data_IF_709718769966
#
_entry.id   IF_709718769966
#
_cell.length_a   1.000
_cell.length_b   1.000
_cell.length_c   1.000
_cell.angle_alpha   90.00
_cell.angle_beta   90.00
_cell.angle_gamma   90.00
#
_symmetry.space_group_name_H-M   'P 1'
#
loop_
_entity.id
_entity.type
_entity.pdbx_description
1 polymer ?
#
# COMPACT_ATOMS: atom_id res chain seq x y z
N UNK A 1 -28.07 28.75 -35.07
CA UNK A 1 -28.55 29.50 -33.99
C UNK A 1 -28.59 27.71 -33.27
N UNK A 2 -27.25 27.60 -33.25
CA UNK A 2 -27.32 26.23 -32.44
C UNK A 2 -28.40 25.73 -31.21
N UNK A 3 -29.39 24.89 -30.86
CA UNK A 3 -30.07 24.58 -29.99
C UNK A 3 -29.46 24.60 -28.37
N UNK A 4 -28.83 25.06 -27.74
CA UNK A 4 -28.35 24.46 -26.65
C UNK A 4 -29.02 23.87 -25.41
N UNK A 5 -28.99 22.66 -25.70
CA UNK A 5 -29.59 21.29 -25.04
C UNK A 5 -29.45 21.61 -23.95
N UNK A 6 -30.50 21.57 -22.68
CA UNK A 6 -30.25 21.24 -21.24
C UNK A 6 -29.29 20.33 -21.28
N UNK A 7 -28.15 20.37 -20.94
CA UNK A 7 -27.60 19.00 -20.18
C UNK A 7 -28.20 18.51 -18.63
N UNK A 8 -28.96 17.17 -19.21
CA UNK A 8 -29.73 16.71 -18.23
C UNK A 8 -28.49 16.46 -17.20
N UNK A 9 -29.13 16.38 -15.92
CA UNK A 9 -27.84 16.49 -15.17
C UNK A 9 -27.28 15.31 -14.97
N UNK A 10 -25.87 15.10 -15.08
CA UNK A 10 -25.05 13.84 -15.20
C UNK A 10 -25.57 12.81 -14.26
N UNK A 11 -26.13 11.71 -14.45
CA UNK A 11 -26.03 10.25 -13.53
C UNK A 11 -24.91 10.12 -12.83
N UNK A 12 -24.77 10.26 -11.41
CA UNK A 12 -24.09 10.17 -10.95
C UNK A 12 -23.66 8.56 -11.19
N UNK A 13 -22.70 8.25 -11.26
CA UNK A 13 -22.47 7.15 -11.59
C UNK A 13 -21.22 6.23 -10.27
N UNK A 14 -21.85 4.99 -10.15
CA UNK A 14 -21.80 4.29 -8.89
C UNK A 14 -23.67 4.15 -8.26
N UNK A 15 -23.83 2.60 -8.05
CA UNK A 15 -25.35 2.96 -8.08
C UNK A 15 -25.54 2.90 -6.50
N UNK A 16 -26.65 3.42 -5.67
CA UNK A 16 -26.76 4.05 -4.49
C UNK A 16 -27.36 2.69 -3.69
N UNK A 17 -26.48 2.25 -2.74
CA UNK A 17 -27.17 1.02 -2.02
C UNK A 17 -28.53 1.40 -0.55
N UNK A 18 -28.68 0.34 -0.08
CA UNK A 18 -29.50 0.92 0.59
C UNK A 18 -28.36 0.86 2.17
N UNK A 19 -28.06 1.90 3.33
CA UNK A 19 -27.72 1.98 4.18
C UNK A 19 -28.22 0.84 5.20
N UNK A 20 -27.55 -0.21 5.59
CA UNK A 20 -27.43 -1.26 6.26
C UNK A 20 -26.51 -1.23 7.79
N UNK A 21 -27.60 -1.54 8.79
CA UNK A 21 -26.67 -1.16 10.11
C UNK A 21 -25.57 -2.72 10.55
N UNK A 22 -24.46 -2.60 10.29
CA UNK A 22 -24.18 -3.91 10.72
C UNK A 22 -23.90 -4.34 12.10
N UNK A 23 -24.52 -3.54 13.20
CA UNK A 23 -24.25 -3.59 14.55
C UNK A 23 -25.79 -4.34 14.78
N UNK A 24 -27.04 -4.41 13.76
CA UNK A 24 -27.95 -4.87 14.33
C UNK A 24 -28.09 -6.97 14.20
N UNK A 25 -26.93 -7.57 14.67
CA UNK A 25 -27.30 -8.69 14.86
C UNK A 25 -28.05 -9.52 15.83
N UNK A 26 -29.48 -8.72 15.98
CA UNK A 26 -30.69 -8.93 16.04
C UNK A 26 -31.27 -10.24 15.05
N UNK A 27 -30.53 -11.29 15.30
CA UNK A 27 -31.44 -12.52 14.41
C UNK A 27 -32.75 -12.40 14.59
N UNK A 28 -33.42 -12.00 15.50
CA UNK A 28 -34.63 -12.20 15.78
C UNK A 28 -35.61 -11.72 15.02
N UNK A 29 -35.64 -10.97 13.65
CA UNK A 29 -36.43 -10.34 12.75
C UNK A 29 -36.07 -10.55 11.23
N UNK A 30 -35.58 -11.72 10.72
CA UNK A 30 -35.72 -12.17 9.47
C UNK A 30 -37.68 -12.62 9.52
N UNK A 31 -38.54 -11.61 8.98
CA UNK A 31 -39.91 -12.47 9.06
C UNK A 31 -40.29 -13.48 8.64
N UNK A 32 -40.59 -14.42 8.83
CA UNK A 32 -40.79 -15.84 8.29
C UNK A 32 -41.51 -15.93 6.92
N UNK A 33 -40.74 -15.96 5.56
CA UNK A 33 -41.33 -16.41 4.38
C UNK A 33 -41.99 -17.50 4.76
N UNK A 34 -43.22 -17.86 4.32
CA UNK A 34 -44.53 -18.54 4.99
C UNK A 34 -44.11 -19.86 4.00
N UNK A 35 -43.08 -20.88 4.94
CA UNK A 35 -42.94 -22.09 4.44
C UNK A 35 -43.63 -23.02 5.56
N UNK A 36 -43.86 -24.11 4.63
CA UNK A 36 -44.78 -25.18 5.57
C UNK A 36 -44.09 -26.25 6.11
N UNK A 37 -44.69 -26.49 7.23
CA UNK A 37 -43.57 -27.69 8.28
C UNK A 37 -43.32 -28.53 7.30
N UNK A 38 -42.02 -28.95 7.05
CA UNK A 38 -41.73 -30.19 7.06
C UNK A 38 -40.61 -30.59 7.84
N UNK A 39 -40.58 -31.68 8.40
CA UNK A 39 -40.05 -31.99 9.66
C UNK A 39 -38.94 -32.54 8.84
N UNK A 40 -37.64 -32.17 9.17
CA UNK A 40 -36.20 -32.89 8.61
C UNK A 40 -35.48 -32.33 9.28
N UNK A 41 -34.83 -32.63 10.78
CA UNK A 41 -33.81 -31.94 11.39
C UNK A 41 -32.26 -32.51 10.38
N UNK A 42 -32.34 -31.06 9.43
CA UNK A 42 -30.75 -31.26 9.13
C UNK A 42 -30.15 -31.45 9.45
N UNK A 43 -29.25 -32.22 9.36
CA UNK A 43 -28.01 -32.71 9.89
C UNK A 43 -26.79 -31.35 9.38
N UNK A 44 -26.40 -30.35 10.56
CA UNK A 44 -25.23 -29.55 10.50
C UNK A 44 -24.34 -30.09 9.58
N UNK A 45 -24.18 -29.67 8.57
CA UNK A 45 -22.89 -29.92 7.74
C UNK A 45 -22.06 -29.71 8.16
N UNK A 46 -20.93 -30.39 8.49
CA UNK A 46 -19.28 -30.47 8.82
C UNK A 46 -19.00 -28.91 7.84
N UNK A 47 -18.96 -28.28 9.01
CA UNK A 47 -18.33 -26.86 8.45
C UNK A 47 -17.11 -26.94 7.79
N UNK A 48 -17.08 -27.25 6.24
CA UNK A 48 -16.13 -27.38 5.57
C UNK A 48 -15.11 -26.27 5.55
N UNK A 49 -13.73 -26.55 6.06
CA UNK A 49 -12.48 -25.78 6.43
C UNK A 49 -12.49 -24.98 5.18
N UNK A 50 -12.71 -23.67 6.09
CA UNK A 50 -12.53 -22.83 5.12
C UNK A 50 -10.71 -22.24 5.04
N UNK A 51 -10.55 -22.23 3.17
CA UNK A 51 -9.00 -22.54 3.01
C UNK A 51 -8.99 -21.21 2.02
N UNK A 52 -7.51 -20.48 2.52
CA UNK A 52 -7.66 -19.36 1.95
C UNK A 52 -6.75 -19.72 1.02
N UNK A 53 -7.29 -19.04 -0.04
CA UNK A 53 -6.49 -18.52 -1.62
C UNK A 53 -4.87 -17.43 -0.75
N UNK A 54 -3.59 -18.49 -0.83
CA UNK A 54 -2.63 -18.12 -0.54
C UNK A 54 -1.57 -18.78 -1.36
N UNK A 55 -1.25 -17.56 -2.42
CA UNK A 55 -0.22 -17.37 -3.82
C UNK A 55 1.44 -16.82 -2.68
N UNK A 56 1.89 -18.10 -3.31
CA UNK A 56 3.52 -18.05 -3.00
C UNK A 56 4.05 -18.40 -4.09
N UNK A 57 5.54 -17.57 -4.96
CA UNK A 57 6.13 -18.63 -5.97
C UNK A 57 7.74 -18.34 -5.77
N UNK A 58 8.28 -19.39 -6.20
CA UNK A 58 9.58 -19.29 -5.44
C UNK A 58 10.02 -19.61 -4.74
N UNK A 59 11.58 -19.84 -4.86
CA UNK A 59 12.07 -20.59 -3.14
C UNK A 59 11.64 -19.18 -2.21
N UNK A 60 12.23 -19.76 -1.18
CA UNK A 60 12.09 -18.34 -0.14
C UNK A 60 13.50 -18.01 0.09
N UNK A 61 14.09 -17.08 -0.09
CA UNK A 61 15.28 -16.53 0.00
C UNK A 61 15.57 -15.62 1.18
N UNK A 62 16.44 -16.26 1.96
CA UNK A 62 17.33 -16.24 3.67
C UNK A 62 17.67 -15.28 3.48
N UNK A 63 18.67 -15.01 2.14
CA UNK A 63 19.77 -14.29 1.75
C UNK A 63 19.28 -12.54 2.81
N UNK A 64 20.22 -11.62 2.97
CA UNK A 64 20.10 -10.30 3.62
C UNK A 64 20.72 -9.46 1.96
N UNK A 65 21.24 -10.31 0.89
CA UNK A 65 21.92 -9.50 0.19
C UNK A 65 20.70 -9.49 -1.01
N UNK A 66 21.22 -8.46 -1.62
CA UNK A 66 19.71 -8.29 -2.71
C UNK A 66 20.15 -9.49 -3.85
N UNK A 67 19.44 -9.80 -4.51
CA UNK A 67 19.43 -10.76 -6.06
C UNK A 67 19.86 -10.17 -6.57
N UNK A 68 20.07 -8.55 -7.13
CA UNK A 68 19.68 -7.61 -8.16
C UNK A 68 21.19 -6.81 -7.89
N UNK A 69 21.40 -6.70 -9.23
CA UNK A 69 22.67 -6.14 -8.84
C UNK A 69 22.18 -4.47 -9.00
N UNK A 70 22.94 -3.38 -7.75
CA UNK A 70 22.45 -2.48 -7.53
C UNK A 70 22.39 -0.99 -8.46
N UNK A 71 22.88 -1.40 -9.63
CA UNK A 71 22.93 -0.41 -11.03
C UNK A 71 22.27 -0.47 -11.97
N UNK A 72 22.57 -2.07 -12.40
CA UNK A 72 21.40 -2.28 -13.90
C UNK A 72 20.47 -3.33 -13.49
N UNK A 73 20.04 -3.69 -12.22
CA UNK A 73 18.93 -4.47 -11.83
C UNK A 73 18.70 -5.82 -12.28
N UNK A 74 19.66 -5.78 -12.92
CA UNK A 74 19.95 -7.44 -13.36
C UNK A 74 20.17 -8.31 -12.41
N UNK A 75 20.08 -9.98 -12.12
CA UNK A 75 20.61 -10.79 -11.62
C UNK A 75 21.23 -11.62 -12.43
N UNK A 76 22.50 -12.34 -11.64
CA UNK A 76 23.07 -13.75 -12.02
C UNK A 76 24.79 -13.50 -11.53
N UNK A 77 25.66 -13.26 -11.62
CA UNK A 77 26.69 -13.47 -10.85
C UNK A 77 26.62 -12.29 -10.23
N UNK A 78 26.82 -12.30 -9.35
CA UNK A 78 26.56 -10.67 -8.28
C UNK A 78 27.86 -11.00 -6.98
N UNK A 79 28.54 -9.83 -7.39
CA UNK A 79 29.20 -9.73 -5.45
C UNK A 79 28.36 -8.84 -4.75
N UNK A 80 28.69 -9.56 -3.46
CA UNK A 80 27.86 -9.50 -2.05
C UNK A 80 29.11 -8.48 -1.48
N UNK A 81 28.65 -6.62 -1.00
CA UNK A 81 29.24 -6.20 -0.27
C UNK A 81 29.57 -6.93 1.22
N UNK A 82 30.78 -6.73 1.80
CA UNK A 82 31.29 -7.54 3.24
C UNK A 82 31.09 -6.51 4.08
N UNK A 83 30.79 -5.40 3.88
CA UNK A 83 30.14 -4.45 4.82
C UNK A 83 29.13 -4.63 5.44
N UNK A 84 29.39 -4.19 7.01
CA UNK A 84 28.02 -4.84 7.60
C UNK A 84 27.07 -4.22 7.49
N UNK A 85 25.86 -5.15 7.60
CA UNK A 85 24.67 -4.29 7.12
C UNK A 85 24.25 -3.61 5.70
N UNK A 86 25.15 -4.07 4.91
CA UNK A 86 25.13 -3.85 3.49
C UNK A 86 24.18 -4.59 2.73
N UNK A 87 22.91 -4.60 2.48
CA UNK A 87 22.57 -5.84 1.22
C UNK A 87 22.81 -5.48 -0.38
N UNK A 88 23.75 -4.72 -0.23
CA UNK A 88 24.45 -4.21 -2.07
C UNK A 88 25.36 -5.10 -2.67
N UNK A 89 24.64 -5.50 -3.52
CA UNK A 89 25.05 -6.30 -4.50
C UNK A 89 25.26 -6.02 -5.65
N UNK A 90 26.59 -6.14 -6.59
CA UNK A 90 27.01 -5.72 -7.89
C UNK A 90 27.39 -6.64 -9.12
N UNK A 91 26.97 -6.69 -10.35
CA UNK A 91 27.29 -7.50 -11.43
C UNK A 91 29.09 -6.90 -11.85
N UNK A 92 29.93 -7.83 -12.29
CA UNK A 92 30.72 -7.75 -12.76
C UNK A 92 31.14 -6.34 -13.95
N UNK A 93 29.86 -6.26 -14.76
CA UNK A 93 29.53 -5.46 -15.72
C UNK A 93 29.41 -4.31 -15.37
N UNK A 94 28.64 -3.94 -14.10
CA UNK A 94 28.50 -2.50 -13.80
C UNK A 94 29.81 -2.27 -12.94
N UNK A 95 30.72 -3.01 -12.44
CA UNK A 95 31.56 -3.04 -11.81
C UNK A 95 33.02 -3.73 -12.06
N UNK A 96 33.56 -3.59 -13.14
CA UNK A 96 34.16 -4.35 -14.03
C UNK A 96 35.70 -4.42 -13.53
N UNK A 97 36.38 -4.20 -12.33
CA UNK A 97 37.32 -4.06 -12.15
C UNK A 97 37.62 -4.15 -10.59
N UNK A 98 36.91 -5.44 -9.53
CA UNK A 98 36.79 -5.16 -8.69
C UNK A 98 38.41 -6.62 -8.23
N UNK A 99 39.61 -5.69 -8.42
CA UNK A 99 41.10 -6.35 -8.01
C UNK A 99 40.55 -7.25 -7.01
N UNK A 100 41.12 -8.63 -6.73
CA UNK A 100 40.85 -9.55 -5.68
C UNK A 100 41.30 -9.02 -4.51
N UNK A 101 40.64 -8.07 -3.82
CA UNK A 101 40.63 -7.65 -2.19
C UNK A 101 39.93 -9.03 -2.23
N UNK A 102 40.35 -9.50 -0.82
CA UNK A 102 39.89 -9.84 0.31
C UNK A 102 38.01 -9.51 0.67
N UNK A 103 38.39 -8.82 0.72
CA UNK A 103 36.99 -7.74 1.44
C UNK A 103 36.64 -6.82 0.39
N UNK A 104 35.35 -6.82 -0.17
CA UNK A 104 35.07 -5.73 -0.84
C UNK A 104 33.63 -5.03 -0.33
N UNK A 105 34.18 -3.97 -0.18
CA UNK A 105 33.45 -2.44 -0.09
C UNK A 105 32.97 -1.86 -1.04
N UNK A 106 31.11 -2.28 -1.27
CA UNK A 106 30.57 -1.39 -2.51
C UNK A 106 30.51 -0.02 -2.84
N UNK A 107 30.34 0.68 -4.02
CA UNK A 107 30.55 2.21 -4.22
C UNK A 107 29.45 3.07 -3.13
N UNK A 108 28.56 2.24 -2.62
CA UNK A 108 27.80 3.05 -1.56
C UNK A 108 28.46 2.95 -0.47
N UNK A 109 28.60 1.87 0.22
CA UNK A 109 29.50 2.02 1.27
C UNK A 109 30.75 3.02 1.52
N UNK A 110 31.64 2.97 0.27
CA UNK A 110 32.44 3.63 -0.09
C UNK A 110 31.97 5.17 -0.02
N UNK A 111 30.58 5.57 -0.21
CA UNK A 111 30.29 6.83 -0.91
C UNK A 111 29.81 7.49 1.04
N UNK A 112 28.72 6.51 1.37
CA UNK A 112 28.20 6.77 2.88
C UNK A 112 29.15 6.43 4.30
N UNK A 113 29.91 5.28 3.94
CA UNK A 113 30.42 4.63 4.86
C UNK A 113 29.62 3.06 4.80
N UNK A 114 30.59 2.41 6.24
CA UNK A 114 29.62 0.86 6.12
C UNK A 114 28.17 1.05 6.93
N UNK A 115 27.61 0.03 5.70
CA UNK A 115 26.08 -0.08 5.93
C UNK A 115 25.07 1.27 6.00
N UNK A 116 25.62 2.29 5.77
CA UNK A 116 24.81 4.08 5.52
C UNK A 116 24.30 3.83 4.26
N UNK A 117 23.25 4.73 4.64
CA UNK A 117 22.11 5.07 3.20
C UNK A 117 22.52 6.43 3.50
N UNK A 118 22.65 7.39 4.22
CA UNK A 118 22.67 8.65 4.16
C UNK A 118 23.71 9.25 5.05
N UNK A 119 24.54 10.32 5.24
CA UNK A 119 25.16 10.63 6.22
C UNK A 119 26.62 11.88 5.15
N UNK A 120 27.06 12.02 6.19
CA UNK A 120 28.51 13.37 5.34
C UNK A 120 29.27 12.01 4.55
N UNK A 121 28.99 12.37 3.15
CA UNK A 121 29.93 11.94 2.26
C UNK A 121 31.57 11.26 2.46
N UNK A 122 31.81 10.66 2.03
CA UNK A 122 33.76 10.61 2.00
C UNK A 122 34.12 11.75 1.57
N UNK A 123 34.99 12.21 1.51
CA UNK A 123 35.81 13.56 0.93
C UNK A 123 36.50 12.86 -0.17
N UNK A 124 36.88 11.58 -0.26
CA UNK A 124 37.90 10.55 -1.48
C UNK A 124 36.55 9.56 -1.42
N UNK A 125 35.45 9.76 -2.08
CA UNK A 125 34.64 8.73 -2.51
C UNK A 125 35.00 7.69 -3.86
N UNK A 126 34.66 6.62 -3.61
CA UNK A 126 35.34 5.81 -4.57
C UNK A 126 36.78 5.61 -4.89
N UNK A 127 37.41 5.47 -3.88
CA UNK A 127 38.97 5.29 -4.08
C UNK A 127 39.43 3.58 -3.04
N UNK A 128 39.59 2.55 -3.59
CA UNK A 128 39.80 1.19 -3.07
C UNK A 128 41.21 1.50 -3.18
N UNK A 129 41.99 1.30 -1.87
CA UNK A 129 43.65 0.68 -1.86
C UNK A 129 44.71 1.34 -3.37
N UNK A 130 43.83 2.71 -2.96
CA UNK A 130 45.01 3.86 -4.04
C UNK A 130 44.38 4.32 -5.34
N UNK A 131 43.05 3.11 -5.83
CA UNK A 131 42.42 3.48 -7.21
C UNK A 131 41.00 3.56 -7.46
N UNK A 132 40.79 4.79 -8.29
CA UNK A 132 39.47 5.06 -8.57
C UNK A 132 38.55 4.08 -8.94
N UNK A 133 37.45 3.70 -8.14
CA UNK A 133 35.96 2.82 -8.57
C UNK A 133 35.99 3.24 -10.30
N UNK A 134 35.37 2.45 -10.77
CA UNK A 134 35.08 2.69 -12.34
C UNK A 134 33.96 1.75 -12.54
N UNK A 135 32.77 2.81 -12.33
CA UNK A 135 31.10 2.68 -12.45
C UNK A 135 30.93 2.15 -13.97
N UNK A 136 30.69 1.32 -14.73
CA UNK A 136 30.96 0.76 -16.41
C UNK A 136 29.09 0.88 -16.19
N UNK A 137 28.15 2.06 -16.74
CA UNK A 137 27.14 2.32 -17.19
C UNK A 137 27.05 3.53 -17.71
N UNK A 138 25.78 3.50 -19.18
CA UNK A 138 25.37 4.89 -19.54
C UNK A 138 25.11 5.82 -18.25
N UNK A 139 24.99 6.90 -18.37
CA UNK A 139 25.27 8.45 -17.23
C UNK A 139 23.92 8.66 -17.31
N UNK A 140 22.81 8.05 -17.22
CA UNK A 140 21.43 8.60 -17.64
C UNK A 140 20.36 7.63 -16.51
N UNK A 141 20.91 6.88 -16.08
CA UNK A 141 19.91 6.69 -15.00
C UNK A 141 20.73 6.53 -13.14
N UNK A 142 20.64 8.07 -13.03
CA UNK A 142 20.42 8.89 -12.07
C UNK A 142 20.34 8.22 -10.09
N UNK A 143 19.70 7.37 -10.60
CA UNK A 143 19.06 5.91 -8.93
C UNK A 143 20.70 5.56 -8.75
N UNK A 144 21.68 6.92 -8.41
CA UNK A 144 23.17 5.90 -7.49
C UNK A 144 22.70 4.77 -6.29
N UNK A 145 22.23 4.05 -6.22
CA UNK A 145 22.50 3.21 -5.14
C UNK A 145 21.24 3.64 -4.50
N UNK A 146 20.04 3.34 -5.09
CA UNK A 146 18.69 2.80 -4.41
C UNK A 146 18.88 1.59 -3.39
N UNK A 147 18.13 1.44 -2.52
CA UNK A 147 18.11 0.33 -1.67
C UNK A 147 17.37 -0.94 -1.99
N UNK A 148 17.92 -1.64 -2.21
CA UNK A 148 16.55 -2.92 -2.17
C UNK A 148 16.73 -4.11 -1.35
N UNK A 149 15.52 -4.13 -1.14
CA UNK A 149 14.91 -4.76 0.14
C UNK A 149 14.15 -6.01 -0.60
N UNK A 150 14.73 -7.29 0.58
CA UNK A 150 14.48 -8.70 0.40
C UNK A 150 13.52 -8.91 1.55
N UNK A 151 12.94 -7.92 2.44
CA UNK A 151 11.91 -8.33 3.29
C UNK A 151 11.02 -8.74 3.03
N UNK A 152 10.59 -9.87 3.80
CA UNK A 152 9.10 -10.68 3.12
C UNK A 152 7.56 -10.03 3.08
N UNK A 153 6.96 -9.49 2.23
CA UNK A 153 5.70 -8.82 1.95
C UNK A 153 4.58 -9.32 1.80
N UNK A 154 3.37 -9.34 2.26
CA UNK A 154 2.20 -10.06 1.68
C UNK A 154 1.64 -8.92 0.83
N UNK A 155 0.69 -9.06 0.35
CA UNK A 155 -0.26 -8.27 -0.37
C UNK A 155 -1.65 -8.76 -0.30
N UNK A 156 -2.23 -8.52 0.57
CA UNK A 156 -3.91 -8.64 1.13
C UNK A 156 -4.90 -8.25 0.32
N UNK A 157 -5.30 -8.57 -0.47
CA UNK A 157 -6.65 -8.22 -1.47
C UNK A 157 -7.97 -8.36 -0.45
N UNK A 158 -9.08 -7.85 0.41
CA UNK A 158 -10.19 -7.46 0.13
C UNK A 158 -10.72 -6.91 -1.33
N UNK A 159 -11.67 -7.75 -1.54
CA UNK A 159 -12.90 -7.26 -2.46
C UNK A 159 -14.03 -7.40 -2.83
N UNK A 160 -14.77 -7.01 -3.00
CA UNK A 160 -16.46 -7.21 -2.86
C UNK A 160 -16.60 -8.05 -3.75
N UNK A 161 -17.51 -9.15 -2.96
CA UNK A 161 -17.96 -10.06 -3.77
C UNK A 161 -18.95 -9.84 -4.89
N UNK A 162 -18.86 -10.35 -5.82
CA UNK A 162 -19.14 -10.42 -7.33
C UNK A 162 -18.53 -9.02 -8.27
N UNK A 163 -17.11 -8.47 -7.69
CA UNK A 163 -16.26 -8.03 -8.78
C UNK A 163 -15.51 -8.76 -9.20
N UNK A 164 -15.05 -8.85 -10.28
CA UNK A 164 -14.41 -10.12 -10.92
C UNK A 164 -12.72 -9.71 -10.25
N UNK A 165 -11.93 -11.16 -9.85
CA UNK A 165 -10.84 -10.85 -9.56
C UNK A 165 -9.33 -10.66 -10.32
N UNK A 166 -10.02 -10.81 -12.03
CA UNK A 166 -8.99 -10.80 -13.01
C UNK A 166 -8.93 -9.06 -12.98
N UNK A 167 -8.21 -8.64 -12.73
CA UNK A 167 -7.28 -7.40 -13.34
C UNK A 167 -8.07 -6.58 -12.13
N UNK A 168 -7.58 -6.90 -10.81
CA UNK A 168 -7.27 -6.48 -9.43
C UNK A 168 -5.60 -5.61 -9.56
N UNK A 169 -5.75 -5.07 -8.97
CA UNK A 169 -4.48 -4.41 -8.98
C UNK A 169 -3.38 -5.22 -7.89
N UNK A 170 -4.06 -5.84 -7.18
CA UNK A 170 -2.92 -6.79 -5.91
C UNK A 170 -2.47 -7.72 -7.25
N UNK A 171 -3.12 -8.48 -8.10
CA UNK A 171 -2.64 -9.57 -8.90
C UNK A 171 -1.56 -8.88 -10.11
N UNK A 172 -1.90 -7.62 -10.13
CA UNK A 172 -0.77 -6.98 -11.34
C UNK A 172 0.38 -6.59 -10.26
N UNK A 173 0.66 -6.08 -9.18
CA UNK A 173 1.64 -6.24 -8.50
C UNK A 173 2.16 -6.93 -7.66
N UNK A 174 1.40 -8.32 -7.54
CA UNK A 174 2.04 -9.76 -7.15
C UNK A 174 2.81 -10.12 -8.29
N UNK A 175 2.33 -10.07 -9.70
CA UNK A 175 2.90 -10.47 -10.41
C UNK A 175 4.11 -10.35 -11.24
N UNK A 176 4.44 -8.73 -10.66
CA UNK A 176 5.60 -7.87 -11.24
C UNK A 176 6.82 -8.28 -10.03
N UNK A 177 5.86 -8.12 -8.59
CA UNK A 177 7.06 -8.64 -7.04
C UNK A 177 7.68 -10.26 -7.73
N UNK A 178 6.74 -10.96 -7.81
CA UNK A 178 7.43 -12.14 -7.53
C UNK A 178 8.79 -12.22 -8.62
N UNK A 179 9.11 -11.51 -9.79
CA UNK A 179 10.21 -11.22 -10.44
C UNK A 179 11.20 -10.58 -9.41
N UNK A 180 11.24 -9.83 -8.50
CA UNK A 180 11.96 -8.91 -7.74
C UNK A 180 12.59 -9.84 -5.89
N UNK A 181 11.24 -10.64 -5.94
CA UNK A 181 11.32 -10.83 -4.47
C UNK A 181 10.96 -12.48 -4.15
N UNK A 182 10.73 -13.01 -5.05
CA UNK A 182 10.66 -14.91 -5.47
C UNK A 182 9.76 -15.07 -3.95
N UNK A 183 10.05 -15.89 -3.57
CA UNK A 183 9.37 -16.44 -2.38
C UNK A 183 8.80 -15.91 -1.32
N UNK A 184 9.48 -14.00 -1.23
CA UNK A 184 9.52 -13.15 0.03
C UNK A 184 7.99 -12.50 -0.56
N UNK A 185 7.35 -12.66 -1.31
CA UNK A 185 5.99 -11.95 -1.60
C UNK A 185 5.08 -13.13 -1.67
N UNK A 186 3.92 -12.68 -0.94
CA UNK A 186 2.70 -13.41 -1.14
C UNK A 186 1.34 -12.63 -1.24
N UNK A 187 0.80 -13.08 -2.27
CA UNK A 187 -0.58 -12.50 -2.31
C UNK A 187 -1.90 -13.36 -1.93
N UNK A 188 -2.53 -13.19 -1.14
CA UNK A 188 -4.08 -13.40 -0.30
C UNK A 188 -5.00 -12.52 -0.73
N UNK A 189 -6.04 -13.16 -1.76
CA UNK A 189 -7.40 -12.59 -2.45
C UNK A 189 -8.36 -13.32 -1.40
N UNK A 190 -9.33 -12.17 -0.84
CA UNK A 190 -10.58 -12.77 0.19
C UNK A 190 -11.60 -12.13 -0.62
N UNK A 191 -12.52 -12.48 -0.93
CA UNK A 191 -13.91 -11.66 -1.31
C UNK A 191 -14.48 -11.60 -0.30
N UNK A 192 -15.47 -10.45 -0.05
CA UNK A 192 -15.94 -10.16 1.40
C UNK A 192 -17.54 -9.66 1.06
N UNK A 193 -18.83 -10.27 2.11
CA UNK A 193 -20.05 -9.94 1.30
C UNK A 193 -20.74 -10.04 3.09
N UNK A 194 -20.67 -8.84 3.44
CA UNK A 194 -20.72 -8.62 4.93
C UNK A 194 -22.48 -8.37 5.48
N UNK A 195 -23.39 -8.34 3.85
CA UNK A 195 -24.81 -8.01 4.12
C UNK A 195 -25.41 -9.85 4.03
N UNK A 196 -24.92 -10.86 3.62
CA UNK A 196 -25.53 -12.11 4.19
C UNK A 196 -24.73 -13.46 4.44
N UNK A 197 -23.21 -12.87 4.74
CA UNK A 197 -22.20 -14.27 4.82
C UNK A 197 -21.41 -13.85 6.07
N UNK A 198 -21.79 -13.46 6.96
CA UNK A 198 -20.98 -12.65 8.07
C UNK A 198 -20.19 -13.67 9.04
N UNK A 199 -20.60 -14.91 9.08
CA UNK A 199 -20.37 -15.93 9.81
C UNK A 199 -19.31 -16.96 8.95
N UNK A 200 -19.16 -16.53 7.69
CA UNK A 200 -18.43 -17.39 6.70
C UNK A 200 -17.00 -15.99 6.39
N UNK A 201 -17.41 -14.72 6.47
CA UNK A 201 -16.71 -13.81 6.33
C UNK A 201 -15.15 -14.12 7.47
N UNK A 202 -16.37 -14.04 9.16
CA UNK A 202 -15.15 -14.37 10.58
C UNK A 202 -14.42 -15.25 10.42
N UNK A 203 -15.20 -16.52 9.83
CA UNK A 203 -14.33 -17.86 9.65
C UNK A 203 -12.79 -17.94 8.51
N UNK A 204 -13.12 -16.77 7.57
CA UNK A 204 -12.06 -16.66 6.68
C UNK A 204 -10.89 -15.22 7.32
N UNK A 205 -11.35 -14.20 7.87
CA UNK A 205 -10.28 -13.31 8.69
C UNK A 205 -10.18 -14.28 10.05
N UNK A 206 -10.37 -15.19 10.64
CA UNK A 206 -10.04 -16.18 11.71
C UNK A 206 -8.44 -16.44 11.15
N UNK A 207 -8.96 -17.40 9.88
CA UNK A 207 -7.66 -18.35 9.13
C UNK A 207 -6.55 -17.35 8.70
N UNK A 208 -7.42 -16.51 8.15
CA UNK A 208 -6.14 -15.35 8.02
C UNK A 208 -5.30 -15.36 8.92
N UNK A 209 -6.16 -14.56 10.14
CA UNK A 209 -4.90 -14.14 11.32
C UNK A 209 -4.19 -15.40 11.85
N UNK A 210 -4.58 -16.60 11.74
CA UNK A 210 -4.23 -17.85 12.14
C UNK A 210 -2.47 -18.52 10.88
N UNK A 211 -3.33 -17.63 9.88
CA UNK A 211 -1.42 -17.80 8.50
C UNK A 211 -0.40 -17.00 8.93
N UNK A 212 -1.53 -15.79 9.67
CA UNK A 212 -0.03 -15.20 9.92
C UNK A 212 0.47 -14.83 11.36
N UNK A 213 -0.27 -15.99 12.40
CA UNK A 213 0.56 -15.83 13.68
C UNK A 213 1.07 -17.61 13.73
N UNK A 214 0.99 -18.13 12.90
CA UNK A 214 1.43 -19.94 13.24
C UNK A 214 1.76 -20.02 11.99
N UNK A 215 0.94 -19.88 10.48
CA UNK A 215 0.99 -20.70 9.26
C UNK A 215 1.57 -20.20 8.13
N UNK A 216 1.65 -20.28 6.68
CA UNK A 216 2.35 -19.77 6.06
C UNK A 216 2.69 -18.37 5.72
N UNK A 217 1.90 -17.54 5.99
CA UNK A 217 2.36 -15.93 6.52
C UNK A 217 3.13 -15.68 7.45
N UNK A 218 3.70 -16.45 8.39
CA UNK A 218 4.03 -15.98 9.82
C UNK A 218 5.21 -15.05 9.73
N UNK A 219 6.01 -15.63 8.95
CA UNK A 219 7.52 -14.73 8.32
C UNK A 219 7.16 -13.09 7.80
N UNK A 220 5.87 -13.14 7.52
CA UNK A 220 6.42 -11.94 6.34
C UNK A 220 5.87 -10.62 7.49
N UNK A 221 6.50 -9.81 7.20
CA UNK A 221 7.03 -8.67 8.11
C UNK A 221 5.95 -7.65 7.74
N UNK A 222 6.17 -7.81 6.50
CA UNK A 222 5.45 -6.31 5.98
C UNK A 222 4.02 -6.83 5.04
N UNK A 223 2.89 -5.61 5.05
CA UNK A 223 1.65 -6.00 4.61
C UNK A 223 0.96 -4.83 4.27
N UNK A 224 0.64 -5.03 2.61
CA UNK A 224 0.11 -4.03 1.79
C UNK A 224 -1.35 -4.54 1.63
N UNK A 225 -2.33 -3.76 2.36
CA UNK A 225 -3.77 -4.28 2.60
C UNK A 225 -4.15 -3.25 1.44
N UNK A 226 -5.08 -3.92 0.69
CA UNK A 226 -5.70 -3.40 -1.14
C UNK A 226 -7.49 -3.85 -0.50
N UNK A 227 -8.04 -2.76 -0.74
CA UNK A 227 -9.45 -2.47 -0.17
C UNK A 227 -10.06 -2.49 -1.66
N UNK A 228 -10.71 -3.30 -2.78
CA UNK A 228 -11.32 -3.30 -3.75
C UNK A 228 -12.90 -2.91 -3.46
N UNK A 229 -13.69 -2.09 -3.78
CA UNK A 229 -15.14 -1.76 -3.58
C UNK A 229 -15.73 -0.81 -4.40
N UNK A 230 -16.58 -0.84 -4.51
CA UNK A 230 -17.70 0.41 -4.69
C UNK A 230 -18.07 1.59 -3.70
N UNK A 231 -18.87 2.63 -3.85
CA UNK A 231 -18.93 3.49 -2.26
C UNK A 231 -20.21 3.98 -3.27
N UNK A 232 -21.46 4.20 -2.20
CA UNK A 232 -22.69 5.08 -2.28
C UNK A 232 -22.28 6.40 -2.62
N UNK A 233 -22.42 7.43 -3.94
CA UNK A 233 -22.20 8.55 -4.40
C UNK A 233 -22.69 9.75 -3.60
N UNK A 234 -23.62 9.56 -2.76
CA UNK A 234 -24.33 10.30 -2.07
C UNK A 234 -24.02 10.49 -0.95
N UNK A 235 -24.03 9.60 -0.19
CA UNK A 235 -23.06 9.33 1.45
C UNK A 235 -21.71 8.98 1.52
N UNK A 236 -20.98 8.43 0.39
CA UNK A 236 -20.07 7.61 0.54
C UNK A 236 -19.37 6.62 1.35
N UNK A 237 -20.84 5.61 2.10
CA UNK A 237 -20.65 4.65 2.28
C UNK A 237 -20.26 3.46 1.79
N UNK A 238 -19.41 2.39 2.00
CA UNK A 238 -18.71 1.29 1.35
C UNK A 238 -19.90 0.23 1.04
N UNK A 239 -19.70 -0.53 -0.03
CA UNK A 239 -20.53 -1.38 -0.61
C UNK A 239 -20.31 -2.83 0.35
N UNK A 240 -21.51 -3.07 0.67
CA UNK A 240 -21.44 -4.84 1.93
C UNK A 240 -21.71 -5.99 1.59
N UNK A 241 -22.27 -5.83 -0.19
CA UNK A 241 -22.49 -6.67 -0.52
C UNK A 241 -22.90 -6.73 -2.02
N UNK A 242 -22.93 -7.76 -2.69
CA UNK A 242 -23.07 -7.60 -4.34
C UNK A 242 -24.56 -6.86 -4.93
N UNK A 243 -24.17 -6.33 -5.89
CA UNK A 243 -25.58 -5.72 -6.64
C UNK A 243 -26.32 -4.73 -5.74
N UNK A 244 -25.71 -4.01 -5.31
CA UNK A 244 -26.19 -2.81 -4.59
C UNK A 244 -26.84 -3.38 -3.33
N UNK A 245 -26.61 -4.46 -2.71
CA UNK A 245 -27.59 -4.68 -2.17
C UNK A 245 -27.10 -4.19 -0.43
N UNK A 246 -26.16 -3.38 -0.56
CA UNK A 246 -26.23 -2.91 0.99
C UNK A 246 -25.06 -1.96 0.88
N UNK A 247 -25.18 -0.66 1.81
CA UNK A 247 -23.78 -0.11 2.19
C UNK A 247 -23.91 0.12 3.31
N UNK A 248 -22.72 0.48 4.06
CA UNK A 248 -22.34 0.69 5.32
C UNK A 248 -21.22 1.97 5.35
N UNK A 249 -21.25 2.68 6.64
CA UNK A 249 -19.99 3.77 6.78
C UNK A 249 -19.40 3.05 7.19
N UNK A 250 -17.98 3.97 7.12
CA UNK A 250 -16.73 3.67 7.46
C UNK A 250 -16.40 2.67 8.82
N UNK A 251 -16.46 3.05 9.67
CA UNK A 251 -16.04 2.46 10.94
C UNK A 251 -16.63 1.16 11.11
N UNK A 252 -18.29 0.71 10.69
CA UNK A 252 -18.56 -0.75 10.83
C UNK A 252 -18.17 -1.12 9.99
N UNK A 253 -17.72 -1.14 8.80
CA UNK A 253 -17.17 -2.08 7.34
C UNK A 253 -15.48 -2.45 8.29
N UNK A 254 -14.79 -1.22 8.67
CA UNK A 254 -13.52 -1.34 8.87
C UNK A 254 -13.29 -1.66 10.47
N UNK A 255 -14.14 -1.97 11.19
CA UNK A 255 -14.40 -2.67 12.25
C UNK A 255 -14.80 -4.23 11.98
N UNK A 256 -15.45 -4.49 11.13
CA UNK A 256 -15.68 -5.89 10.44
C UNK A 256 -14.32 -6.43 9.81
N UNK A 257 -13.85 -5.57 8.62
CA UNK A 257 -12.07 -5.95 7.76
C UNK A 257 -11.43 -6.12 8.67
N UNK A 258 -11.16 -5.42 9.84
CA UNK A 258 -10.01 -5.18 10.46
C UNK A 258 -10.30 -5.61 12.33
N UNK A 259 -10.64 -6.68 12.51
CA UNK A 259 -11.16 -6.68 13.76
C UNK A 259 -10.06 -6.49 14.56
N UNK A 260 -10.39 -6.68 16.02
CA UNK A 260 -9.15 -6.30 17.03
C UNK A 260 -7.87 -7.41 16.61
N UNK A 261 -8.13 -8.42 16.73
CA UNK A 261 -7.09 -9.61 16.36
C UNK A 261 -6.03 -9.47 15.08
N UNK A 262 -6.38 -9.27 13.93
CA UNK A 262 -6.11 -8.32 12.65
C UNK A 262 -5.72 -7.44 13.03
N UNK A 263 -6.30 -6.25 13.54
CA UNK A 263 -5.40 -4.81 13.72
C UNK A 263 -4.51 -4.83 15.21
N UNK A 264 -4.62 -5.87 16.06
CA UNK A 264 -2.96 -5.87 16.57
C UNK A 264 -2.16 -6.80 16.04
N UNK A 265 -2.52 -7.58 15.17
CA UNK A 265 -1.10 -8.10 14.36
C UNK A 265 -0.71 -6.76 13.61
N UNK A 266 -1.56 -6.35 12.89
CA UNK A 266 -1.15 -5.26 11.61
C UNK A 266 -0.42 -3.96 12.20
N UNK A 267 -0.44 -3.73 13.55
CA UNK A 267 0.06 -2.81 14.49
C UNK A 267 1.46 -2.87 14.90
N UNK A 268 1.81 -4.31 15.37
CA UNK A 268 2.62 -5.33 15.32
C UNK A 268 4.07 -4.92 14.39
N UNK A 269 3.69 -4.93 13.10
CA UNK A 269 4.27 -5.28 12.04
C UNK A 269 5.02 -3.73 11.79
N UNK A 270 6.60 -4.17 11.17
CA UNK A 270 7.63 -3.24 10.83
C UNK A 270 6.73 -1.93 9.95
N UNK A 271 6.30 -2.31 9.00
CA UNK A 271 5.18 -1.45 7.82
C UNK A 271 4.39 -2.65 7.69
N UNK A 272 2.78 -1.45 7.59
CA UNK A 272 1.58 -1.27 6.97
C UNK A 272 0.61 -0.89 6.42
N UNK A 273 0.19 -0.88 5.49
CA UNK A 273 0.13 0.44 4.61
C UNK A 273 -1.41 -0.15 4.02
N UNK A 274 -2.16 0.85 3.62
CA UNK A 274 -3.84 0.70 3.46
C UNK A 274 -4.18 0.77 2.11
N UNK A 275 -4.41 0.43 0.53
CA UNK A 275 -4.42 1.14 -0.77
C UNK A 275 -6.44 1.22 -0.80
N UNK A 276 -7.00 2.20 -0.88
CA UNK A 276 -8.27 2.20 -0.90
C UNK A 276 -8.47 2.11 -2.46
N UNK A 277 -8.79 1.19 -3.30
CA UNK A 277 -9.17 1.10 -4.81
C UNK A 277 -10.36 1.00 -4.32
N UNK A 278 -11.23 1.71 -3.96
CA UNK A 278 -12.35 2.37 -4.07
C UNK A 278 -13.09 3.41 -4.73
N UNK A 279 -14.56 4.10 -5.02
CA UNK A 279 -14.82 4.82 -5.72
C UNK A 279 -14.22 6.30 -4.89
N UNK A 280 -14.03 7.26 -5.51
CA UNK A 280 -13.46 8.22 -4.82
C UNK A 280 -14.86 9.22 -3.56
N UNK A 281 -16.01 8.70 -4.10
CA UNK A 281 -16.84 9.43 -2.76
C UNK A 281 -16.69 9.17 -1.39
N UNK A 282 -16.22 7.62 -1.66
CA UNK A 282 -15.64 7.36 -0.03
C UNK A 282 -14.72 8.01 0.86
N UNK A 283 -13.81 8.31 -0.47
CA UNK A 283 -12.60 9.24 0.21
C UNK A 283 -13.00 10.46 0.37
N UNK A 284 -13.98 11.06 -0.22
CA UNK A 284 -14.33 12.71 -0.23
C UNK A 284 -15.55 13.01 0.99
N UNK A 285 -16.48 11.66 1.08
CA UNK A 285 -17.05 11.96 2.47
C UNK A 285 -16.69 11.79 3.53
N UNK A 286 -15.34 10.72 3.93
CA UNK A 286 -15.00 10.15 4.93
C UNK A 286 -13.77 10.78 5.29
N UNK A 287 -13.35 12.16 4.91
CA UNK A 287 -11.91 12.34 4.83
C UNK A 287 -11.14 12.50 6.23
N UNK A 288 -12.43 13.09 7.15
CA UNK A 288 -11.87 13.23 8.63
C UNK A 288 -12.04 11.84 9.16
N UNK A 289 -12.98 11.06 8.71
CA UNK A 289 -12.78 9.75 9.81
C UNK A 289 -11.36 8.89 9.26
N UNK A 290 -11.40 9.25 7.78
CA UNK A 290 -9.70 8.65 7.44
C UNK A 290 -8.76 9.22 7.79
N UNK A 291 -8.36 10.25 8.50
CA UNK A 291 -7.73 11.25 9.51
C UNK A 291 -7.72 10.57 10.50
N UNK A 292 -8.77 10.42 10.81
CA UNK A 292 -9.18 9.89 12.99
C UNK A 292 -8.25 8.39 12.66
N UNK A 293 -8.88 7.62 11.57
CA UNK A 293 -8.24 6.25 11.38
C UNK A 293 -7.05 5.87 11.13
N UNK A 294 -6.57 6.81 10.25
CA UNK A 294 -4.72 6.88 9.82
C UNK A 294 -4.16 7.26 11.17
N UNK A 295 -4.21 8.16 12.31
CA UNK A 295 -4.06 8.79 13.36
C UNK A 295 -4.21 7.43 14.43
N UNK A 296 -4.94 6.73 14.65
CA UNK A 296 -5.14 6.06 15.98
C UNK A 296 -5.20 4.60 15.28
N UNK A 297 -5.39 4.44 14.25
CA UNK A 297 -5.64 2.89 13.55
C UNK A 297 -4.38 2.12 13.20
N UNK A 298 -4.33 1.01 12.27
CA UNK A 298 -2.98 -0.14 12.57
C UNK A 298 -2.50 0.13 11.27
N UNK A 299 -2.44 0.67 10.79
CA UNK A 299 -1.75 1.29 9.36
C UNK A 299 -0.67 2.38 9.25
N UNK A 300 0.34 2.65 8.91
CA UNK A 300 1.53 3.48 8.77
C UNK A 300 0.91 4.80 7.76
N UNK A 301 0.17 3.86 6.84
CA UNK A 301 0.18 5.00 5.77
C UNK A 301 -1.90 4.73 5.18
N UNK A 302 -2.62 5.13 4.76
CA UNK A 302 -3.38 4.92 4.06
C UNK A 302 -3.27 6.13 2.71
N UNK A 303 -3.64 5.02 1.39
CA UNK A 303 -3.73 5.75 0.15
C UNK A 303 -5.16 5.75 -0.16
N UNK A 304 -5.87 6.97 -0.82
CA UNK A 304 -6.96 7.15 -1.30
C UNK A 304 -7.27 8.01 -2.22
N UNK A 305 -8.12 7.33 -3.12
CA UNK A 305 -8.13 8.12 -4.35
C UNK A 305 -9.24 8.74 -4.64
N UNK A 306 -9.71 10.22 -5.22
CA UNK A 306 -10.53 11.26 -5.21
C UNK A 306 -11.54 11.36 -6.26
N UNK A 307 -11.11 10.49 -6.82
CA UNK A 307 -12.47 10.35 -8.40
C UNK A 307 -13.44 9.79 -8.45
N UNK A 308 -14.78 9.90 -8.39
CA UNK A 308 -15.84 9.58 -8.67
C UNK A 308 -15.59 8.06 -8.73
N UNK A 309 -15.49 8.02 -10.17
CA UNK A 309 -15.05 6.81 -11.24
C UNK A 309 -13.92 6.54 -11.60
N UNK A 310 -13.74 6.01 -9.99
CA UNK A 310 -12.08 5.67 -9.71
C UNK A 310 -11.98 3.93 -11.04
N UNK A 311 -11.03 4.27 -12.32
CA UNK A 311 -11.25 2.76 -12.98
C UNK A 311 -9.99 2.09 -12.43
N UNK A 312 -10.12 0.47 -11.77
CA UNK A 312 -8.88 0.04 -11.60
C UNK A 312 -7.85 -0.25 -12.43
N UNK A 313 -8.16 0.29 -13.57
CA UNK A 313 -6.87 -0.10 -14.57
C UNK A 313 -5.87 1.08 -14.80
N UNK A 314 -6.25 2.30 -13.98
CA UNK A 314 -5.58 3.16 -13.72
C UNK A 314 -4.91 3.24 -12.60
N UNK A 315 -5.01 1.80 -11.45
CA UNK A 315 -4.83 1.51 -10.73
C UNK A 315 -3.41 0.74 -10.54
N UNK A 316 -3.65 -0.34 -11.63
CA UNK A 316 -3.11 -1.08 -11.82
C UNK A 316 -1.60 -1.13 -12.36
N UNK A 317 -0.93 0.20 -12.82
CA UNK A 317 0.07 0.52 -13.16
C UNK A 317 0.63 0.74 -11.77
N UNK A 318 -0.12 1.68 -11.22
CA UNK A 318 0.36 2.93 -10.44
C UNK A 318 0.65 2.03 -8.72
N UNK A 319 -0.13 0.75 -8.28
CA UNK A 319 -0.02 0.56 -7.05
C UNK A 319 0.93 -0.77 -7.59
N UNK A 320 1.36 -1.22 -8.43
CA UNK A 320 2.65 -1.67 -9.31
C UNK A 320 3.78 -1.68 -9.32
N UNK A 321 3.85 -0.27 -9.52
CA UNK A 321 4.86 1.04 -9.23
C UNK A 321 5.23 0.88 -7.62
N UNK A 322 3.97 1.66 -7.26
CA UNK A 322 4.07 2.01 -5.98
C UNK A 322 4.96 1.09 -5.12
N UNK A 323 4.42 0.14 -4.61
CA UNK A 323 5.32 -1.59 -4.14
C UNK A 323 6.08 -1.52 -4.56
N UNK A 324 6.71 -1.73 -5.61
CA UNK A 324 8.12 -1.67 -6.24
C UNK A 324 9.02 -0.69 -5.88
N UNK A 325 8.85 0.43 -5.89
CA UNK A 325 9.27 1.06 -5.44
C UNK A 325 9.49 1.85 -4.08
N UNK A 326 8.50 1.78 -3.15
CA UNK A 326 8.24 2.29 -2.17
C UNK A 326 8.95 0.98 -1.23
N UNK A 327 8.49 -0.22 -1.61
CA UNK A 327 8.50 -1.30 -0.86
C UNK A 327 9.92 -2.20 -1.00
N UNK A 328 10.46 -2.29 -2.19
CA UNK A 328 11.59 -2.90 -2.85
C UNK A 328 12.53 -1.92 -3.23
N UNK A 329 12.66 -1.12 -3.59
CA UNK A 329 13.53 0.00 -4.23
C UNK A 329 13.91 1.42 -2.83
N UNK A 330 13.13 1.49 -1.89
CA UNK A 330 13.11 2.53 -0.67
C UNK A 330 13.66 3.69 -1.17
N UNK A 331 13.06 4.26 -2.27
CA UNK A 331 13.73 5.43 -2.53
C UNK A 331 13.12 6.82 -1.62
N UNK A 332 14.38 7.32 -1.64
CA UNK A 332 14.02 8.51 -0.37
C UNK A 332 12.72 9.51 -0.20
N UNK A 333 12.11 9.41 -1.46
CA UNK A 333 10.94 10.07 -1.19
C UNK A 333 10.16 9.48 -2.49
N UNK A 334 8.42 9.42 -1.76
CA UNK A 334 6.82 8.90 -2.59
C UNK A 334 7.12 10.02 -3.63
N UNK A 335 7.71 11.07 -3.70
CA UNK A 335 7.43 11.74 -5.35
C UNK A 335 7.65 10.76 -6.55
N UNK A 336 8.89 10.48 -6.34
CA UNK A 336 9.56 9.24 -7.49
C UNK A 336 8.82 7.88 -7.83
N UNK A 337 7.90 7.55 -6.28
CA UNK A 337 7.05 6.57 -7.11
C UNK A 337 5.50 7.26 -7.95
N UNK A 338 5.36 8.51 -8.75
CA UNK A 338 4.14 9.12 -9.06
C UNK A 338 5.11 9.27 -10.69
N UNK A 339 6.27 9.28 -10.84
CA UNK A 339 6.86 9.42 -12.15
C UNK A 339 6.67 7.97 -13.33
N UNK A 340 6.08 8.85 -13.94
CA UNK A 340 5.51 7.68 -15.09
C UNK A 340 3.98 7.33 -15.26
N UNK A 341 3.16 7.63 -13.54
CA UNK A 341 1.85 7.54 -13.47
C UNK A 341 0.93 8.78 -14.05
N UNK A 342 1.13 9.61 -15.21
CA UNK A 342 0.61 10.66 -15.34
C UNK A 342 -0.73 10.60 -15.75
N UNK A 343 -1.32 9.17 -16.29
CA UNK A 343 -2.55 9.23 -16.57
C UNK A 343 -3.32 8.99 -15.27
N UNK A 344 -2.98 8.42 -14.09
CA UNK A 344 -3.86 8.52 -13.31
C UNK A 344 -3.67 9.62 -12.35
N UNK A 345 -2.76 10.44 -12.51
CA UNK A 345 -2.62 11.52 -12.13
C UNK A 345 -3.48 12.79 -13.40
N UNK A 346 -3.97 12.37 -13.85
CA UNK A 346 -5.01 13.36 -14.88
C UNK A 346 -6.34 12.42 -14.46
N UNK A 347 -6.50 11.46 -14.45
CA UNK A 347 -7.77 10.83 -13.76
C UNK A 347 -8.59 10.70 -12.10
N UNK A 348 -7.75 11.54 -11.02
CA UNK A 348 -6.99 11.23 -9.77
C UNK A 348 -6.48 11.78 -9.08
N UNK A 349 -6.99 12.55 -7.97
CA UNK A 349 -5.93 13.02 -6.77
C UNK A 349 -5.60 11.90 -5.86
N UNK A 350 -4.17 11.70 -5.88
CA UNK A 350 -3.87 10.70 -4.59
C UNK A 350 -4.15 11.42 -3.07
N UNK A 351 -5.08 11.35 -2.14
CA UNK A 351 -4.60 11.43 -0.73
C UNK A 351 -3.80 10.51 0.06
N UNK A 352 -3.01 10.81 1.00
CA UNK A 352 -1.95 10.39 2.01
C UNK A 352 -2.33 10.28 3.28
N UNK A 353 -2.78 9.73 3.76
CA UNK A 353 -2.87 9.62 5.49
C UNK A 353 -1.92 8.23 5.70
N UNK A 354 -1.45 9.68 6.69
CA UNK A 354 0.06 8.95 7.94
C UNK A 354 -0.28 9.34 8.81
N UNK A 355 0.50 7.73 9.98
CA UNK A 355 0.35 8.36 11.42
C UNK A 355 1.12 9.56 11.46
N UNK A 356 0.52 10.60 12.47
CA UNK A 356 1.67 11.38 12.56
C UNK A 356 2.49 10.96 13.19
N UNK A 357 3.99 10.93 12.38
CA UNK A 357 5.17 10.45 12.99
C UNK A 357 5.56 11.24 14.19
N UNK A 358 5.92 10.66 14.89
CA UNK A 358 6.53 11.03 16.77
C UNK A 358 7.73 11.67 16.01
N UNK A 359 8.08 12.63 15.59
CA UNK A 359 8.95 13.60 15.53
C UNK A 359 9.93 12.90 16.12
N UNK A 360 11.52 11.97 15.49
CA UNK A 360 12.44 11.98 15.49
C UNK A 360 13.19 13.14 15.07
N UNK A 361 13.27 14.38 15.74
CA UNK A 361 14.22 15.52 15.43
C UNK A 361 15.04 15.25 13.94
N UNK A 362 14.91 14.80 12.87
CA UNK A 362 15.88 15.32 11.87
C UNK A 362 16.10 16.58 11.72
N UNK A 363 17.48 16.89 11.70
CA UNK A 363 18.09 18.35 11.94
C UNK A 363 17.64 19.12 10.56
N UNK A 364 17.08 20.00 10.50
CA UNK A 364 16.29 20.68 9.36
C UNK A 364 17.40 21.55 8.52
N UNK A 365 18.04 20.72 7.59
CA UNK A 365 18.72 21.23 6.46
C UNK A 365 18.18 20.74 5.38
N UNK A 366 17.01 21.10 4.62
CA UNK A 366 16.99 21.27 3.39
C UNK A 366 16.11 22.49 3.13
N UNK A 367 16.06 23.58 3.52
CA UNK A 367 15.23 24.58 2.82
C UNK A 367 15.29 25.16 1.46
N UNK A 368 14.60 24.45 0.51
CA UNK A 368 14.15 25.45 -0.55
C UNK A 368 15.32 25.47 -1.75
N UNK A 369 14.83 24.29 -2.60
CA UNK A 369 14.93 24.54 -4.47
C UNK A 369 13.76 25.16 -4.71
N UNK A 370 13.43 26.69 -4.81
CA UNK A 370 12.62 26.96 -6.04
C UNK A 370 13.32 26.51 -7.15
N UNK A 371 12.49 25.69 -7.93
CA UNK A 371 12.92 25.09 -9.63
C UNK A 371 12.18 23.72 -9.79
N UNK A 372 11.13 23.28 -9.59
CA UNK A 372 10.39 22.25 -10.41
C UNK A 372 8.62 23.00 -10.33
N UNK A 373 8.29 23.51 -11.56
CA UNK A 373 7.14 24.07 -11.83
C UNK A 373 6.64 22.89 -12.48
N UNK A 374 5.44 22.80 -12.01
CA UNK A 374 3.83 22.04 -12.53
C UNK A 374 4.13 20.86 -13.00
N UNK A 375 3.69 19.89 -12.31
CA UNK A 375 3.38 18.55 -12.36
C UNK A 375 2.87 17.70 -11.37
N UNK A 376 1.70 17.62 -11.18
CA UNK A 376 1.31 16.60 -9.68
C UNK A 376 1.85 16.94 -8.74
N UNK A 377 0.00 17.11 -8.18
CA UNK A 377 -0.46 17.59 -7.30
C UNK A 377 -0.48 16.30 -6.06
N UNK A 378 0.40 15.73 -4.96
CA UNK A 378 -0.24 14.61 -4.10
C UNK A 378 -0.32 15.76 -2.60
N UNK A 379 -1.56 15.85 -1.98
CA UNK A 379 -1.89 16.21 -0.76
C UNK A 379 -1.79 15.18 0.24
N UNK A 380 -0.53 15.38 0.99
CA UNK A 380 -0.08 14.67 2.08
C UNK A 380 -1.17 15.34 3.16
N UNK A 381 -1.36 15.27 3.96
CA UNK A 381 -2.33 15.19 5.00
C UNK A 381 -2.05 14.72 6.54
N UNK A 382 -1.35 15.18 7.21
CA UNK A 382 -0.41 15.27 8.66
C UNK A 382 -1.83 14.84 9.92
N UNK A 383 -1.62 14.21 10.53
CA UNK A 383 -2.18 14.20 11.90
C UNK A 383 -1.56 14.49 12.72
N UNK A 384 -1.90 15.85 13.84
CA UNK A 384 -1.30 16.93 14.95
C UNK A 384 -2.23 15.67 16.00
N UNK A 385 -1.35 15.32 16.95
CA UNK A 385 -2.06 14.27 17.89
C UNK A 385 -2.34 15.29 18.64
N UNK A 386 -3.24 15.86 19.59
CA UNK A 386 -3.63 16.71 20.75
C UNK A 386 -3.04 15.36 21.68
N UNK A 387 -2.00 15.13 22.10
CA UNK A 387 -1.90 14.57 23.27
C UNK A 387 -0.17 15.26 23.96
N UNK A 388 -0.88 16.35 24.27
CA UNK A 388 -0.18 17.34 25.47
C UNK A 388 -0.73 18.07 25.95
N UNK A 389 -1.87 17.86 26.77
CA UNK A 389 -3.06 18.99 27.69
C UNK A 389 -2.13 19.73 28.85
N UNK A 390 -0.97 19.37 29.14
CA UNK A 390 -1.07 20.23 30.12
C UNK A 390 0.53 20.87 30.10
N UNK A 391 1.32 21.97 29.30
CA UNK A 391 1.81 22.53 29.56
C UNK A 391 1.90 23.91 28.90
N UNK A 392 1.65 25.20 29.35
CA UNK A 392 2.22 26.53 28.79
C UNK A 392 1.95 27.12 26.94
N UNK A 393 0.34 28.23 27.10
CA UNK A 393 0.37 28.90 25.85
C UNK A 393 1.47 29.23 24.98
N UNK A 394 1.84 28.80 23.81
CA UNK A 394 2.57 29.05 22.82
C UNK A 394 1.98 28.79 21.12
N UNK A 395 2.34 29.67 20.68
CA UNK A 395 1.37 29.43 19.39
C UNK A 395 1.29 28.50 18.40
N UNK A 396 0.15 28.14 18.32
CA UNK A 396 -0.22 27.15 17.46
C UNK A 396 0.18 27.51 15.77
N UNK A 397 0.86 27.13 14.79
CA UNK A 397 0.80 27.42 13.84
C UNK A 397 -0.13 26.89 12.79
N UNK A 398 -0.84 27.28 11.81
CA UNK A 398 -1.97 27.19 11.10
C UNK A 398 -1.30 25.91 9.82
N UNK A 399 -2.53 25.15 9.86
CA UNK A 399 -2.59 24.20 8.55
C UNK A 399 -2.26 24.53 7.79
N UNK A 400 -1.37 24.46 6.67
CA UNK A 400 -1.04 25.14 4.88
C UNK A 400 -1.91 24.15 4.23
N UNK A 401 -2.93 24.35 3.81
CA UNK A 401 -3.24 23.36 2.47
C UNK A 401 -2.99 24.61 1.42
N UNK A 402 -1.90 23.48 0.31
CA UNK A 402 -2.22 24.50 -0.62
C UNK A 402 -2.63 23.65 -2.06
N UNK A 403 -3.86 24.56 -2.69
CA UNK A 403 -4.52 24.41 -3.85
C UNK A 403 -3.63 24.58 -5.19
N UNK A 404 -3.49 24.06 -6.38
CA UNK A 404 -3.55 24.49 -7.62
C UNK A 404 -4.11 23.59 -8.47
N UNK A 405 -4.80 24.64 -9.14
CA UNK A 405 -5.70 24.22 -10.26
C UNK A 405 -5.54 23.60 -11.62
N UNK A 406 -5.84 22.49 -12.19
CA UNK A 406 -4.91 22.14 -13.15
C UNK A 406 -6.04 22.90 -14.61
N UNK A 407 -5.65 24.23 -15.55
CA UNK A 407 -6.02 23.91 -16.47
C UNK A 407 -7.16 23.89 -17.16
N UNK A 408 -8.53 23.90 -17.98
CA UNK A 408 -9.19 23.18 -18.36
C UNK A 408 -8.43 22.89 -20.57
N UNK A 409 -8.10 21.82 -20.81
CA UNK A 409 -8.10 21.05 -21.83
C UNK A 409 -9.42 21.38 -22.83
#
# INVERSE_FOLDING_TARGET
MPHRRKRTKRQTTGAPAPRIDLESDDTSNVAPATEKPLAKRRKVSRLSTITLDINIQGPETTSVASNWCLACQDGGDLRICDEPNCEGTWCERCLPDPSVEEVFSCPRCHLFGAGKVTGTRNKDPLVTSSRPIKLAGEAVTRGLFEEWSSEPMAIISFYLTGMSPIGLCSSSAYSTLVGYLEGNVALVNIDFNLHTHLTEWDLKIEELVTQIRSGRLKRYRQFAFILTDHSDPARGDLHIGPNNSGSAELTKVFGRLFPPALTAIVRSRTRAELILASCGSFVRFNINELKAYACNGPFHRILGFTQEHLQPVFLNDFVTHYLLYDWVRRPKSFYMTLQGDEQLGAHTNILIFSQAQKHTRVPSAIESDAGLQRLFLSQTVYCLSAAAASMSTTALKPLQVLFLWGLPF
#
